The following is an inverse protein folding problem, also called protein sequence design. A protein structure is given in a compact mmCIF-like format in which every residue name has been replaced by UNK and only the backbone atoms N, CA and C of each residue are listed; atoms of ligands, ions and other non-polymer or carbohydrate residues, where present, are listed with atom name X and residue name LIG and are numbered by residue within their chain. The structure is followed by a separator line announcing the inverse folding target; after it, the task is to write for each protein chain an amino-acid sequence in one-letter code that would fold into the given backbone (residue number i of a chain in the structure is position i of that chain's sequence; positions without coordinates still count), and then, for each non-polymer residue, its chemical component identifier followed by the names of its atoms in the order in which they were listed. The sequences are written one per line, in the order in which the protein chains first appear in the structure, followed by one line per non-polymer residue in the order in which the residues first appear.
data_IF_334456954398
#
_entry.id   IF_334456954398
#
_cell.length_a   1.000
_cell.length_b   1.000
_cell.length_c   1.000
_cell.angle_alpha   90.00
_cell.angle_beta   90.00
_cell.angle_gamma   90.00
#
_symmetry.space_group_name_H-M   'P 1'
#
loop_
_entity.id
_entity.type
_entity.pdbx_description
1 polymer ?
#
# COMPACT_ATOMS: atom_id res chain seq x y z
N UNK A 1 -9.21 49.74 49.56
CA UNK A 1 -9.25 49.81 47.84
C UNK A 1 -8.09 48.93 47.50
N UNK A 2 -7.85 47.98 46.54
CA UNK A 2 -6.99 47.44 46.05
C UNK A 2 -7.99 45.97 45.56
N UNK A 3 -8.62 45.76 44.77
CA UNK A 3 -8.93 44.14 44.39
C UNK A 3 -8.96 43.75 42.91
N UNK A 4 -8.32 44.79 42.01
CA UNK A 4 -8.70 45.08 40.78
C UNK A 4 -7.59 44.74 39.46
N UNK A 5 -6.57 44.02 40.27
CA UNK A 5 -5.51 43.43 39.13
C UNK A 5 -4.95 42.00 38.65
N UNK A 6 -5.83 41.13 39.32
CA UNK A 6 -5.12 39.53 39.21
C UNK A 6 -6.13 38.90 38.50
N UNK A 7 -7.52 39.60 37.74
CA UNK A 7 -7.85 38.82 37.06
C UNK A 7 -7.39 39.10 35.41
N UNK A 8 -6.70 40.13 35.13
CA UNK A 8 -6.25 40.46 33.72
C UNK A 8 -5.08 39.46 33.28
N UNK A 9 -4.15 39.34 34.29
CA UNK A 9 -2.92 38.18 33.82
C UNK A 9 -3.57 36.65 33.22
N UNK A 10 -4.84 36.22 34.41
CA UNK A 10 -4.63 34.22 33.80
C UNK A 10 -5.44 34.67 32.55
N UNK A 11 -6.07 36.02 32.32
CA UNK A 11 -7.10 35.91 31.04
C UNK A 11 -6.25 35.77 29.51
N UNK A 12 -5.10 36.37 29.88
CA UNK A 12 -4.22 36.26 28.66
C UNK A 12 -3.33 35.48 28.67
N UNK A 13 -2.85 34.82 29.61
CA UNK A 13 -2.31 33.87 29.55
C UNK A 13 -3.23 32.19 28.94
N UNK A 14 -4.55 31.89 29.32
CA UNK A 14 -5.35 31.62 28.78
C UNK A 14 -5.90 31.54 27.06
N UNK A 15 -5.82 32.91 27.08
CA UNK A 15 -5.96 33.31 25.06
C UNK A 15 -4.80 33.08 24.63
N UNK A 16 -3.15 33.09 25.87
CA UNK A 16 -2.09 32.85 24.74
C UNK A 16 -2.13 31.28 24.39
N UNK A 17 -2.38 30.43 25.27
CA UNK A 17 -2.19 29.16 25.01
C UNK A 17 -3.20 28.58 24.11
N UNK A 18 -4.53 29.19 24.25
CA UNK A 18 -5.65 28.61 23.07
C UNK A 18 -5.08 29.02 21.69
N UNK A 19 -4.12 30.20 21.06
CA UNK A 19 -3.93 30.32 19.94
C UNK A 19 -2.55 29.76 19.32
N UNK A 20 -1.43 29.43 20.49
CA UNK A 20 -0.44 28.73 20.31
C UNK A 20 -0.90 27.38 19.91
N UNK A 21 -1.98 26.56 20.39
CA UNK A 21 -2.01 25.31 20.11
C UNK A 21 -2.56 25.09 18.43
N UNK A 22 -3.42 25.79 18.00
CA UNK A 22 -3.61 25.49 16.88
C UNK A 22 -2.07 25.86 15.42
N UNK A 23 -1.52 27.02 16.34
CA UNK A 23 -0.28 26.92 15.62
C UNK A 23 0.87 25.83 15.06
N UNK A 24 1.11 25.47 16.75
CA UNK A 24 1.76 23.82 16.59
C UNK A 24 1.80 23.49 15.28
N UNK A 25 0.17 22.76 15.72
CA UNK A 25 -0.04 22.07 14.94
C UNK A 25 -0.53 22.08 13.25
N UNK A 26 -0.51 23.45 12.94
CA UNK A 26 -0.34 24.38 11.40
C UNK A 26 0.99 23.96 10.91
N UNK A 27 1.70 24.33 12.42
CA UNK A 27 3.31 23.88 11.42
C UNK A 27 3.95 22.65 11.11
N UNK A 28 3.29 21.66 12.09
CA UNK A 28 3.39 20.00 11.42
C UNK A 28 2.72 20.12 10.06
N UNK A 29 1.88 20.22 10.11
CA UNK A 29 1.13 20.11 8.81
C UNK A 29 1.78 20.98 7.36
N UNK A 30 2.55 21.88 7.24
CA UNK A 30 2.59 22.75 6.54
C UNK A 30 3.91 22.49 6.03
N UNK A 31 5.12 21.80 7.04
CA UNK A 31 6.25 20.77 7.00
C UNK A 31 6.07 19.78 6.34
N UNK A 32 5.16 18.91 6.45
CA UNK A 32 4.70 17.82 5.75
C UNK A 32 4.44 18.06 4.66
N UNK A 33 3.32 19.20 4.31
CA UNK A 33 3.52 19.43 2.55
C UNK A 33 4.46 19.54 2.03
N UNK A 34 5.21 20.47 2.34
CA UNK A 34 6.70 21.07 2.10
C UNK A 34 7.77 19.74 1.55
N UNK A 35 7.75 18.97 2.60
CA UNK A 35 8.32 18.16 1.96
C UNK A 35 7.53 17.04 0.98
N UNK A 36 6.81 17.05 1.00
CA UNK A 36 5.93 16.16 0.12
C UNK A 36 5.79 16.81 -1.83
N UNK A 37 5.93 17.78 -1.73
CA UNK A 37 5.95 18.99 -3.23
C UNK A 37 7.63 19.15 -3.42
N UNK A 38 8.43 19.37 -2.31
CA UNK A 38 9.61 19.26 -2.38
C UNK A 38 10.30 17.49 -3.02
N UNK A 39 9.39 16.71 -2.38
CA UNK A 39 9.76 15.01 -3.00
C UNK A 39 9.20 15.30 -4.17
N UNK A 40 8.24 15.45 -4.56
CA UNK A 40 7.34 15.21 -5.87
C UNK A 40 8.06 15.69 -6.99
N UNK A 41 8.58 17.15 -6.99
CA UNK A 41 8.93 18.21 -7.57
C UNK A 41 10.54 17.86 -8.26
N UNK A 42 11.26 17.10 -7.15
CA UNK A 42 12.26 16.25 -7.11
C UNK A 42 12.80 14.94 -8.15
N UNK A 43 11.36 14.37 -8.13
CA UNK A 43 11.22 13.15 -9.14
C UNK A 43 11.11 13.46 -10.40
N UNK A 44 10.25 14.68 -10.58
CA UNK A 44 9.78 15.16 -11.92
C UNK A 44 10.91 15.61 -12.42
N UNK A 45 11.67 16.85 -11.88
CA UNK A 45 13.30 17.26 -12.52
C UNK A 45 14.18 16.23 -13.14
N UNK A 46 14.16 15.20 -12.20
CA UNK A 46 15.37 13.98 -12.27
C UNK A 46 14.79 13.34 -13.72
N UNK A 47 13.39 13.18 -14.35
CA UNK A 47 12.70 12.25 -15.28
C UNK A 47 13.12 12.38 -16.53
N UNK A 48 13.45 11.87 -17.31
CA UNK A 48 13.56 12.00 -18.59
C UNK A 48 12.93 11.02 -19.66
N UNK A 49 12.59 11.18 -20.77
CA UNK A 49 11.91 10.60 -21.11
C UNK A 49 12.69 8.84 -22.18
N UNK A 50 12.17 7.88 -21.65
CA UNK A 50 12.51 6.50 -22.14
C UNK A 50 12.76 6.13 -23.41
N UNK A 51 11.88 6.76 -24.36
CA UNK A 51 12.26 6.70 -25.91
C UNK A 51 13.31 7.77 -25.97
N UNK A 52 13.46 8.69 -26.03
CA UNK A 52 14.82 9.65 -25.66
C UNK A 52 15.91 8.97 -25.14
N UNK A 53 15.98 8.11 -23.83
CA UNK A 53 17.26 7.55 -23.42
C UNK A 53 17.69 5.90 -24.07
N UNK A 54 16.32 5.85 -24.29
CA UNK A 54 17.15 4.39 -26.02
C UNK A 54 17.88 5.08 -27.07
N UNK A 55 17.02 6.21 -27.70
CA UNK A 55 17.31 6.77 -28.77
C UNK A 55 19.15 7.44 -28.64
N UNK A 56 19.27 8.10 -27.77
CA UNK A 56 20.42 8.63 -27.52
C UNK A 56 21.62 8.22 -26.57
N UNK A 57 21.49 6.80 -25.93
CA UNK A 57 22.56 5.55 -25.47
C UNK A 57 23.54 6.45 -24.29
N UNK A 58 23.05 7.35 -23.35
CA UNK A 58 22.60 8.41 -22.60
C UNK A 58 22.96 7.57 -21.21
N UNK A 59 22.19 6.00 -21.68
CA UNK A 59 22.32 5.48 -20.30
C UNK A 59 23.09 4.03 -20.27
N UNK A 60 23.32 3.31 -19.23
CA UNK A 60 24.62 2.41 -19.72
C UNK A 60 23.69 1.18 -20.78
N UNK A 61 24.06 0.18 -21.25
CA UNK A 61 23.34 -1.12 -22.42
C UNK A 61 22.51 -1.85 -20.89
N UNK A 62 23.02 -1.89 -19.86
CA UNK A 62 21.33 -2.49 -18.73
C UNK A 62 20.59 -2.18 -18.80
N UNK A 63 20.89 -0.57 -18.37
CA UNK A 63 19.93 0.15 -17.89
C UNK A 63 18.85 0.26 -19.53
N UNK A 64 19.13 0.47 -20.35
CA UNK A 64 18.41 0.70 -21.81
C UNK A 64 17.54 -0.81 -22.08
N UNK A 65 18.37 -1.93 -22.33
CA UNK A 65 17.37 -3.29 -22.06
C UNK A 65 16.01 -3.34 -21.41
N UNK A 66 16.96 -2.67 -19.97
CA UNK A 66 15.42 -2.50 -19.15
C UNK A 66 14.61 -1.53 -19.17
N UNK A 67 14.72 -0.57 -19.90
CA UNK A 67 13.81 0.51 -20.47
C UNK A 67 13.38 0.13 -21.68
N UNK A 68 13.74 -0.79 -22.38
CA UNK A 68 13.08 -1.22 -23.29
C UNK A 68 12.19 -2.25 -22.85
N UNK A 69 12.39 -3.42 -21.97
CA UNK A 69 11.39 -3.96 -21.47
C UNK A 69 10.32 -3.54 -21.12
N UNK A 70 10.65 -2.61 -19.92
CA UNK A 70 9.61 -1.75 -19.45
C UNK A 70 8.87 -1.19 -20.38
N UNK A 71 8.96 -0.40 -21.84
CA UNK A 71 8.09 0.17 -22.95
C UNK A 71 6.92 -1.51 -23.52
N UNK A 72 7.93 -2.49 -23.31
CA UNK A 72 6.63 -3.35 -23.75
C UNK A 72 5.98 -4.05 -23.21
N UNK A 73 6.33 -4.23 -22.02
CA UNK A 73 5.23 -4.29 -20.82
C UNK A 73 3.79 -3.29 -20.34
N UNK A 74 4.50 -1.68 -20.71
CA UNK A 74 3.64 -0.39 -20.49
C UNK A 74 2.65 -0.64 -21.46
N UNK A 75 3.25 -1.13 -23.24
CA UNK A 75 2.09 -1.87 -24.42
C UNK A 75 1.29 -2.49 -24.47
N UNK A 76 1.75 -3.96 -23.45
CA UNK A 76 1.13 -4.85 -23.06
C UNK A 76 0.06 -4.57 -22.73
N UNK A 77 -0.05 -3.70 -21.41
CA UNK A 77 -0.46 -3.41 -20.56
C UNK A 77 -2.05 -2.66 -21.12
N UNK A 78 -1.73 -1.62 -22.27
CA UNK A 78 -2.23 -0.80 -22.82
C UNK A 78 -3.30 -1.97 -23.82
N UNK A 79 -2.67 -2.70 -24.39
CA UNK A 79 -3.42 -3.80 -25.96
C UNK A 79 -3.94 -4.37 -25.33
N UNK A 80 -3.36 -5.41 -24.39
CA UNK A 80 -3.82 -6.42 -23.88
C UNK A 80 -5.05 -6.54 -22.67
N UNK A 81 -4.48 -5.55 -21.74
CA UNK A 81 -4.78 -5.28 -20.35
C UNK A 81 -6.49 -4.20 -20.40
N UNK A 82 -6.45 -3.64 -21.42
CA UNK A 82 -7.27 -2.60 -21.22
C UNK A 82 -6.66 -1.43 -20.59
N UNK A 83 -5.52 -1.36 -20.03
CA UNK A 83 -4.79 -0.24 -18.76
C UNK A 83 -4.95 0.92 -20.12
N UNK A 84 -4.81 2.31 -18.77
CA UNK A 84 -4.65 3.70 -19.26
C UNK A 84 -3.85 3.55 -20.36
N UNK A 85 -4.06 4.15 -21.73
CA UNK A 85 -2.94 4.91 -22.34
C UNK A 85 -2.97 6.03 -22.39
N UNK A 86 -1.82 7.01 -21.29
CA UNK A 86 -1.31 7.93 -21.02
C UNK A 86 0.15 8.22 -20.52
N UNK A 87 0.30 9.16 -20.16
CA UNK A 87 1.97 9.43 -20.25
C UNK A 87 3.08 9.18 -19.22
N UNK A 88 1.79 8.29 -17.94
CA UNK A 88 2.50 7.40 -16.90
C UNK A 88 3.15 6.38 -17.33
N UNK A 89 4.59 6.28 -16.60
CA UNK A 89 5.87 4.62 -16.89
C UNK A 89 6.15 5.15 -18.83
N UNK A 90 6.08 6.61 -19.08
CA UNK A 90 6.74 6.64 -20.27
C UNK A 90 8.11 7.75 -19.87
N UNK A 91 8.58 7.68 -19.02
CA UNK A 91 9.92 8.63 -18.33
C UNK A 91 10.66 7.47 -17.05
N UNK A 92 11.68 7.86 -17.20
CA UNK A 92 12.86 7.36 -16.05
C UNK A 92 13.27 8.33 -15.41
N UNK A 93 12.75 8.00 -14.44
CA UNK A 93 13.83 8.68 -12.92
C UNK A 93 15.39 8.09 -12.10
N UNK A 94 16.51 8.46 -12.26
CA UNK A 94 17.21 8.01 -11.17
C UNK A 94 17.75 8.71 -10.32
N UNK A 95 16.92 8.39 -8.98
CA UNK A 95 16.84 9.03 -7.94
C UNK A 95 18.28 8.66 -6.59
N UNK A 96 18.97 8.19 -6.90
CA UNK A 96 20.32 8.14 -6.33
C UNK A 96 19.84 7.20 -5.26
N UNK A 97 18.84 6.55 -4.90
CA UNK A 97 18.17 6.23 -3.53
C UNK A 97 17.61 4.79 -3.88
N UNK A 98 17.22 3.98 -2.94
CA UNK A 98 17.30 2.17 -2.68
C UNK A 98 15.28 2.46 -2.56
N UNK A 99 14.64 3.64 -2.28
CA UNK A 99 13.61 3.65 -1.74
C UNK A 99 13.34 5.42 -2.30
N UNK A 100 11.68 5.58 -3.01
CA UNK A 100 11.35 6.58 -3.32
C UNK A 100 10.83 7.57 -2.20
N UNK A 101 9.73 6.87 -1.23
CA UNK A 101 8.92 7.11 0.14
C UNK A 101 9.56 5.97 1.25
N UNK A 102 9.16 6.84 2.61
CA UNK A 102 8.96 5.54 3.24
C UNK A 102 7.51 6.03 4.04
N UNK A 103 6.97 4.94 3.97
CA UNK A 103 5.56 5.02 4.52
C UNK A 103 5.53 4.46 5.70
N UNK A 104 4.75 4.93 6.64
CA UNK A 104 4.48 4.80 8.54
C UNK A 104 3.06 4.56 8.61
N UNK A 105 3.15 3.49 9.14
CA UNK A 105 1.37 2.59 9.04
C UNK A 105 1.26 2.44 10.82
N UNK A 106 0.56 2.98 11.14
CA UNK A 106 -0.05 2.90 13.00
C UNK A 106 -1.47 1.83 13.12
N UNK A 107 -1.44 1.75 14.43
CA UNK A 107 -2.67 0.48 15.03
C UNK A 107 -2.96 0.87 16.29
N UNK A 108 -3.92 1.17 16.96
CA UNK A 108 -3.78 1.29 18.58
C UNK A 108 -3.57 -0.23 18.89
N UNK A 109 -3.07 -0.12 20.29
CA UNK A 109 -2.69 -1.20 20.62
C UNK A 109 -3.62 -2.69 20.78
N UNK A 110 -4.78 -2.05 20.97
CA UNK A 110 -5.51 -3.53 20.77
C UNK A 110 -6.72 -3.07 19.95
N UNK A 111 -6.37 -3.22 18.48
CA UNK A 111 -7.31 -2.88 17.42
C UNK A 111 -6.74 -3.31 16.29
N UNK A 112 -7.83 -4.21 15.73
CA UNK A 112 -7.19 -4.51 14.16
C UNK A 112 -7.32 -3.62 13.13
N UNK A 113 -8.27 -2.23 13.10
CA UNK A 113 -7.71 -1.53 12.14
C UNK A 113 -6.91 -0.39 12.28
N UNK A 114 -6.89 0.05 11.15
CA UNK A 114 -5.07 0.69 11.33
C UNK A 114 -5.93 2.38 10.97
N UNK A 115 -4.75 3.00 11.75
CA UNK A 115 -5.10 4.56 12.22
C UNK A 115 -4.88 5.24 10.66
N UNK A 116 -5.91 5.86 10.05
CA UNK A 116 -5.45 6.45 8.60
C UNK A 116 -5.66 8.12 8.95
N UNK A 117 -4.59 8.65 7.87
CA UNK A 117 -4.43 9.99 7.87
C UNK A 117 -5.14 10.54 6.38
N UNK A 118 -5.99 11.89 6.85
CA UNK A 118 -6.57 12.44 5.49
C UNK A 118 -5.81 13.45 4.81
N UNK A 119 -6.16 13.27 3.07
CA UNK A 119 -4.91 13.91 2.03
C UNK A 119 -6.18 14.72 1.56
N UNK A 120 -6.31 15.56 0.40
CA UNK A 120 -7.00 16.58 -0.20
C UNK A 120 -7.33 15.09 -1.60
N UNK A 121 -6.17 14.84 -2.02
CA UNK A 121 -6.83 13.95 -3.54
C UNK A 121 -6.90 12.47 -2.68
N UNK A 122 -6.07 11.74 -2.30
CA UNK A 122 -6.13 10.23 -1.81
C UNK A 122 -7.12 10.50 -0.98
N UNK A 123 -7.84 11.23 -0.40
CA UNK A 123 -8.99 10.85 1.21
C UNK A 123 -7.99 10.60 2.18
N UNK A 124 -8.70 9.59 3.29
CA UNK A 124 -8.31 9.12 4.18
C UNK A 124 -7.44 7.67 4.07
N UNK A 125 -6.24 7.34 4.36
CA UNK A 125 -5.09 6.48 3.47
C UNK A 125 -4.54 5.56 5.01
N UNK A 126 -4.41 4.16 4.82
CA UNK A 126 -3.43 3.61 6.30
C UNK A 126 -2.38 4.23 6.54
N UNK A 127 -1.76 5.00 5.79
CA UNK A 127 -0.23 5.23 5.97
C UNK A 127 -0.08 7.04 5.68
N UNK A 128 1.04 7.06 6.05
CA UNK A 128 1.77 8.36 6.06
C UNK A 128 3.13 8.21 5.43
N UNK A 129 3.53 9.20 3.78
CA UNK A 129 4.60 9.16 3.30
C UNK A 129 5.37 9.78 3.40
N UNK A 130 6.53 9.54 3.74
CA UNK A 130 8.00 10.97 3.77
C UNK A 130 8.89 10.60 2.59
N UNK A 131 9.40 11.33 2.04
CA UNK A 131 10.57 11.42 1.24
C UNK A 131 11.95 11.52 1.95
N UNK A 132 11.39 12.23 2.93
CA UNK A 132 12.78 11.32 4.28
C UNK A 132 13.09 10.83 5.55
N UNK A 133 14.05 9.40 4.99
CA UNK A 133 13.76 8.59 5.88
C UNK A 133 13.62 8.71 7.52
N UNK A 134 14.88 9.87 7.73
CA UNK A 134 15.19 10.61 8.89
C UNK A 134 13.81 11.17 9.72
N UNK A 135 12.56 11.60 8.85
CA UNK A 135 11.35 12.19 9.09
C UNK A 135 10.28 11.18 9.61
N UNK A 136 10.38 9.86 8.29
CA UNK A 136 9.58 8.71 8.89
C UNK A 136 10.09 8.56 10.12
N UNK A 137 11.08 7.97 10.49
CA UNK A 137 11.68 6.85 11.57
C UNK A 137 11.11 8.04 12.68
N UNK A 138 11.79 9.56 12.64
CA UNK A 138 11.45 9.91 14.10
C UNK A 138 9.45 10.56 14.40
N UNK A 139 8.61 10.29 13.02
CA UNK A 139 7.46 10.26 13.59
C UNK A 139 6.62 8.77 13.51
N UNK A 140 7.28 7.60 13.07
CA UNK A 140 7.30 6.28 14.08
C UNK A 140 7.71 6.18 15.36
N UNK A 141 8.79 7.18 15.74
CA UNK A 141 9.26 7.46 17.51
C UNK A 141 7.81 7.82 17.99
N UNK A 142 7.42 9.08 17.42
CA UNK A 142 6.39 9.68 18.30
C UNK A 142 5.07 9.15 18.41
N UNK A 143 4.85 7.90 17.39
CA UNK A 143 3.66 7.40 17.54
C UNK A 143 3.63 5.89 18.50
N UNK A 144 5.03 5.17 18.31
CA UNK A 144 5.40 4.39 19.24
C UNK A 144 5.15 5.14 20.65
N UNK A 145 5.79 6.54 21.28
CA UNK A 145 6.05 6.81 22.34
C UNK A 145 4.20 6.80 22.97
N UNK A 146 3.29 7.21 21.75
CA UNK A 146 2.23 7.34 22.24
C UNK A 146 0.82 6.14 22.36
N UNK A 147 1.89 5.25 22.24
CA UNK A 147 1.51 3.62 22.66
C UNK A 147 0.83 2.34 21.73
N UNK A 148 0.93 3.47 20.19
CA UNK A 148 0.76 2.66 18.96
C UNK A 148 1.72 1.52 18.65
N UNK A 149 0.65 0.37 18.04
CA UNK A 149 1.68 -0.60 17.08
C UNK A 149 2.26 0.22 15.70
N UNK A 150 3.38 0.48 15.72
CA UNK A 150 3.77 1.08 13.86
C UNK A 150 5.12 -0.10 13.45
N UNK A 151 4.53 0.24 12.03
CA UNK A 151 5.35 -0.12 10.93
C UNK A 151 5.93 0.68 10.02
N UNK A 152 7.51 0.77 9.67
CA UNK A 152 7.88 1.45 8.98
C UNK A 152 8.32 0.37 7.92
N UNK A 153 8.40 1.23 6.66
CA UNK A 153 8.78 0.34 4.83
C UNK A 153 9.06 1.40 4.66
N UNK A 154 10.02 1.36 3.59
CA UNK A 154 10.66 1.86 2.60
C UNK A 154 9.83 1.21 1.05
N UNK A 155 9.51 2.55 0.20
CA UNK A 155 8.08 2.05 -0.70
C UNK A 155 9.45 2.08 -1.73
N UNK A 156 9.39 1.45 -2.57
CA UNK A 156 10.19 1.97 -3.77
C UNK A 156 9.61 2.79 -4.69
N UNK A 157 8.02 2.73 -5.02
CA UNK A 157 7.46 2.87 -6.35
C UNK A 157 6.69 4.35 -5.55
N UNK A 158 6.70 5.49 -6.35
CA UNK A 158 5.34 6.40 -6.03
C UNK A 158 4.69 7.29 -7.06
N UNK A 159 3.38 6.90 -6.74
CA UNK A 159 2.25 6.97 -7.77
C UNK A 159 1.52 8.22 -7.36
N UNK A 160 1.05 9.12 -8.18
CA UNK A 160 0.21 10.76 -8.21
C UNK A 160 -1.44 10.15 -8.80
N UNK A 161 -1.38 8.66 -8.49
CA UNK A 161 -2.71 7.97 -8.91
C UNK A 161 -3.64 8.90 -10.38
N UNK A 162 -2.81 9.01 -11.37
CA UNK A 162 -2.59 9.86 -12.63
C UNK A 162 -3.20 10.83 -13.07
N UNK A 163 -2.49 12.01 -11.65
CA UNK A 163 -2.67 13.21 -12.01
C UNK A 163 -1.27 13.75 -12.24
N UNK A 164 -0.45 13.02 -12.74
CA UNK A 164 0.86 13.16 -13.46
C UNK A 164 1.41 12.57 -14.19
N UNK A 165 2.40 12.77 -15.11
CA UNK A 165 3.22 11.68 -15.71
C UNK A 165 3.76 11.10 -14.62
N UNK A 166 3.95 9.50 -13.77
CA UNK A 166 4.87 9.15 -12.92
C UNK A 166 5.69 8.77 -13.41
N UNK A 167 7.17 9.27 -13.69
CA UNK A 167 8.22 8.09 -13.62
C UNK A 167 8.04 6.60 -13.29
N UNK A 168 9.10 5.49 -13.75
CA UNK A 168 9.57 5.02 -13.16
C UNK A 168 11.15 5.13 -12.86
N UNK A 169 10.67 4.57 -11.70
CA UNK A 169 12.50 5.11 -10.82
C UNK A 169 13.54 3.93 -10.88
N UNK A 170 15.18 3.91 -10.35
CA UNK A 170 16.00 3.25 -10.57
C UNK A 170 15.78 1.63 -9.82
N UNK A 171 14.75 2.34 -8.82
CA UNK A 171 14.73 1.66 -7.45
C UNK A 171 14.02 0.27 -7.75
N UNK A 172 13.31 0.12 -8.80
CA UNK A 172 12.44 -0.63 -9.20
C UNK A 172 12.85 -1.15 -11.01
N UNK A 173 13.65 -0.55 -11.61
CA UNK A 173 13.83 -0.88 -13.29
C UNK A 173 14.50 -2.33 -12.84
N UNK A 174 15.49 -2.22 -11.94
CA UNK A 174 16.49 -3.76 -12.22
C UNK A 174 15.92 -5.04 -11.43
N UNK A 175 14.44 -4.78 -10.97
CA UNK A 175 13.81 -6.17 -10.54
C UNK A 175 13.33 -6.99 -11.44
N UNK A 176 13.30 -8.13 -11.18
CA UNK A 176 12.57 -9.29 -11.85
C UNK A 176 11.51 -9.21 -12.68
N UNK A 177 11.31 -9.60 -13.84
CA UNK A 177 10.63 -9.24 -15.06
C UNK A 177 8.77 -9.03 -14.78
N UNK A 178 8.93 -9.96 -14.24
CA UNK A 178 7.59 -10.58 -13.35
C UNK A 178 7.03 -9.32 -12.61
N UNK A 179 7.49 -9.15 -11.41
CA UNK A 179 7.67 -7.95 -10.59
C UNK A 179 7.65 -6.74 -11.28
N UNK A 180 8.19 -6.55 -12.11
CA UNK A 180 8.41 -5.03 -12.94
C UNK A 180 6.79 -5.03 -13.95
N UNK A 181 6.77 -6.06 -14.37
CA UNK A 181 5.47 -5.78 -14.82
C UNK A 181 4.34 -6.06 -14.13
N UNK A 182 4.19 -6.60 -13.28
CA UNK A 182 3.31 -6.62 -12.07
C UNK A 182 3.16 -5.31 -11.47
N UNK A 183 4.28 -4.21 -11.42
CA UNK A 183 4.37 -3.24 -10.79
C UNK A 183 3.43 -1.96 -11.77
N UNK A 184 3.97 -2.09 -13.02
CA UNK A 184 3.33 -1.25 -13.89
C UNK A 184 1.92 -1.79 -14.30
N UNK A 185 1.48 -2.72 -14.05
CA UNK A 185 0.27 -3.08 -14.07
C UNK A 185 -0.94 -2.71 -12.86
N UNK A 186 -0.16 -2.94 -11.63
CA UNK A 186 -0.91 -2.20 -10.32
C UNK A 186 -1.01 -0.55 -10.43
N UNK A 187 -0.38 -0.26 -10.87
CA UNK A 187 -0.18 1.19 -10.45
C UNK A 187 -0.46 2.04 -12.07
N UNK A 188 -1.07 1.54 -13.26
CA UNK A 188 -2.09 1.57 -14.10
C UNK A 188 -3.13 1.44 -13.81
N UNK A 189 -3.54 0.08 -12.86
CA UNK A 189 -5.16 -0.25 -12.50
C UNK A 189 -5.41 0.90 -11.72
N UNK A 190 -4.93 1.20 -10.77
CA UNK A 190 -5.16 2.65 -10.06
C UNK A 190 -5.52 4.13 -10.85
N UNK A 191 -5.36 4.04 -11.91
CA UNK A 191 -5.91 5.23 -12.86
C UNK A 191 -7.36 5.00 -13.98
N UNK A 192 -7.77 3.30 -13.76
CA UNK A 192 -8.84 2.84 -14.22
C UNK A 192 -9.99 3.02 -13.09
N UNK A 193 -9.57 2.84 -11.94
CA UNK A 193 -10.57 3.14 -11.16
C UNK A 193 -9.63 3.28 -9.73
N UNK A 194 -10.41 4.57 -8.95
CA UNK A 194 -9.62 4.76 -7.61
C UNK A 194 -10.95 5.33 -6.78
N UNK A 195 -11.16 4.82 -5.49
CA UNK A 195 -12.10 5.38 -4.38
C UNK A 195 -11.38 5.59 -3.43
N UNK A 196 -12.18 7.31 -3.18
CA UNK A 196 -11.12 8.34 -2.33
C UNK A 196 -11.58 7.50 -0.97
N UNK A 197 -10.38 7.01 0.07
CA UNK A 197 -10.89 6.73 1.33
C UNK A 197 -10.95 5.53 1.42
N UNK A 198 -11.12 4.51 -0.04
CA UNK A 198 -11.07 2.95 0.22
C UNK A 198 -10.06 2.54 0.10
N UNK A 199 -9.02 2.60 0.88
CA UNK A 199 -7.39 1.99 0.26
C UNK A 199 -7.34 0.25 0.37
N UNK A 200 -8.52 -0.35 0.83
CA UNK A 200 -8.53 -2.09 1.02
C UNK A 200 -9.23 -2.12 -0.30
N UNK A 201 -9.94 -1.30 -1.19
CA UNK A 201 -10.98 -1.71 -2.30
C UNK A 201 -10.12 -1.59 -3.41
N UNK A 202 -9.43 0.08 -3.38
CA UNK A 202 -8.21 0.43 -4.45
C UNK A 202 -6.98 -0.61 -4.24
N UNK A 203 -6.51 -0.86 -3.46
CA UNK A 203 -5.42 -1.70 -3.22
C UNK A 203 -5.23 -3.16 -3.67
N UNK A 204 -6.75 -3.80 -3.07
CA UNK A 204 -7.30 -5.42 -3.75
C UNK A 204 -6.95 -4.96 -5.33
N UNK A 205 -8.22 -4.30 -6.03
CA UNK A 205 -8.04 -4.10 -7.25
C UNK A 205 -7.01 -4.18 -7.98
N UNK A 206 -5.87 -2.87 -7.85
CA UNK A 206 -4.98 -3.17 -8.35
C UNK A 206 -3.97 -4.51 -8.22
N UNK A 207 -3.84 -4.76 -7.01
CA UNK A 207 -3.35 -5.73 -6.64
C UNK A 207 -3.96 -7.47 -7.70
N UNK A 208 -5.22 -7.83 -7.96
CA UNK A 208 -6.07 -8.03 -8.66
C UNK A 208 -4.90 -8.24 -10.35
N UNK A 209 -5.47 -7.09 -10.51
CA UNK A 209 -4.86 -6.99 -12.24
C UNK A 209 -3.48 -6.75 -12.18
N UNK A 210 -3.09 -6.68 -11.02
CA UNK A 210 -1.20 -6.90 -11.52
C UNK A 210 -1.30 -8.55 -11.58
N UNK A 211 -1.94 -9.39 -10.81
CA UNK A 211 -1.70 -11.07 -10.74
C UNK A 211 -2.08 -11.84 -12.23
N UNK A 212 -3.19 -10.86 -12.14
CA UNK A 212 -4.02 -11.61 -13.60
C UNK A 212 -2.92 -11.21 -14.72
N UNK A 213 -2.87 -10.04 -14.75
CA UNK A 213 -2.06 -9.34 -15.88
C UNK A 213 -0.66 -9.87 -15.84
N UNK A 214 0.14 -10.43 -15.04
CA UNK A 214 1.65 -10.86 -15.12
C UNK A 214 1.27 -12.14 -15.19
N UNK A 215 0.28 -13.22 -15.42
CA UNK A 215 -0.44 -14.46 -15.66
C UNK A 215 -0.05 -14.49 -17.59
N UNK A 216 -1.24 -13.02 -17.75
CA UNK A 216 -1.50 -13.08 -19.27
C UNK A 216 -0.53 -12.70 -19.82
N UNK A 217 0.65 -11.80 -19.64
CA UNK A 217 1.67 -11.12 -20.17
C UNK A 217 3.25 -12.96 -20.14
N UNK A 218 3.07 -13.34 -19.31
CA UNK A 218 4.28 -14.24 -19.35
C UNK A 218 3.55 -15.59 -20.33
N UNK A 219 1.94 -15.52 -20.56
CA UNK A 219 1.23 -16.66 -21.40
C UNK A 219 1.63 -16.04 -22.79
N UNK A 220 0.93 -15.11 -23.10
CA UNK A 220 1.40 -14.64 -24.02
C UNK A 220 3.63 -14.53 -24.61
N UNK A 221 3.92 -14.23 -23.93
CA UNK A 221 5.62 -14.42 -24.28
C UNK A 221 6.32 -16.07 -24.55
N UNK A 222 5.58 -17.07 -24.15
CA UNK A 222 5.38 -18.29 -24.14
C UNK A 222 6.34 -19.38 -23.05
N UNK A 223 6.66 -18.16 -21.85
CA UNK A 223 7.02 -18.54 -21.02
C UNK A 223 6.54 -19.03 -19.89
N UNK A 224 6.59 -20.52 -19.96
CA UNK A 224 5.83 -21.76 -19.18
C UNK A 224 6.25 -22.02 -18.24
N UNK A 225 7.28 -21.63 -18.07
CA UNK A 225 8.53 -22.11 -16.92
C UNK A 225 8.15 -20.47 -15.57
N UNK A 226 8.55 -19.53 -16.52
CA UNK A 226 8.04 -18.93 -15.50
C UNK A 226 6.68 -18.47 -14.77
N UNK A 227 5.21 -18.47 -15.79
CA UNK A 227 4.13 -19.02 -15.74
C UNK A 227 3.97 -19.81 -14.64
N UNK A 228 4.66 -20.81 -14.52
CA UNK A 228 4.31 -22.12 -13.23
C UNK A 228 5.02 -21.50 -12.05
N UNK A 229 6.04 -21.08 -12.22
CA UNK A 229 6.86 -20.58 -10.97
C UNK A 229 6.42 -19.36 -10.62
N UNK A 230 5.75 -18.40 -11.50
CA UNK A 230 4.66 -17.52 -10.90
C UNK A 230 3.26 -18.07 -10.23
N UNK A 231 2.32 -18.80 -11.17
CA UNK A 231 1.61 -19.44 -10.57
C UNK A 231 1.63 -20.50 -8.62
N UNK A 232 2.64 -20.82 -9.04
CA UNK A 232 3.25 -21.37 -7.33
C UNK A 232 3.49 -20.73 -6.30
N UNK A 233 4.27 -19.64 -6.84
CA UNK A 233 4.76 -17.97 -5.84
C UNK A 233 3.18 -17.30 -5.45
N UNK A 234 2.42 -17.13 -6.06
CA UNK A 234 1.24 -17.06 -5.77
C UNK A 234 -0.28 -17.73 -4.90
N UNK A 235 -0.11 -19.08 -5.58
CA UNK A 235 -0.34 -19.79 -4.78
C UNK A 235 -0.21 -19.58 -3.03
N UNK A 236 1.01 -19.95 -2.67
CA UNK A 236 2.27 -19.79 -1.68
C UNK A 236 1.38 -18.64 -0.92
N UNK A 237 1.64 -17.53 -1.35
CA UNK A 237 1.10 -15.97 -0.93
C UNK A 237 -0.02 -16.04 -0.59
N UNK A 238 -1.20 -16.82 -1.76
CA UNK A 238 -2.72 -16.73 -1.21
C UNK A 238 -2.94 -17.25 0.73
N UNK A 239 -2.02 -18.53 0.78
CA UNK A 239 -1.73 -19.15 2.01
C UNK A 239 -1.55 -18.43 3.19
N UNK A 240 -0.40 -18.03 2.49
CA UNK A 240 0.22 -16.55 3.74
C UNK A 240 -0.57 -15.79 4.19
N UNK A 241 -1.59 -14.75 3.63
CA UNK A 241 -2.48 -14.44 3.18
C UNK A 241 -3.52 -15.03 4.18
N UNK A 242 -4.48 -16.00 3.73
CA UNK A 242 -5.22 -16.36 4.72
C UNK A 242 -5.10 -16.34 5.94
N UNK A 243 -3.70 -17.34 6.45
CA UNK A 243 -3.29 -17.11 7.84
C UNK A 243 -3.14 -15.87 8.46
N UNK A 244 -2.59 -14.63 8.05
CA UNK A 244 -2.53 -13.68 8.38
C UNK A 244 -4.07 -12.75 8.84
N UNK A 245 -5.08 -13.68 7.88
CA UNK A 245 -6.49 -13.00 7.97
C UNK A 245 -7.24 -13.77 9.50
N UNK A 246 -7.07 -15.27 9.40
CA UNK A 246 -7.44 -16.09 10.41
C UNK A 246 -6.76 -15.44 11.63
N UNK A 247 -5.46 -15.11 11.60
CA UNK A 247 -5.15 -14.57 13.20
C UNK A 247 -5.36 -13.27 13.59
N UNK A 248 -5.44 -11.98 12.16
CA UNK A 248 -6.23 -11.19 12.67
C UNK A 248 -7.71 -11.02 13.18
N UNK A 249 -8.07 -11.91 12.82
CA UNK A 249 -9.63 -12.76 13.29
C UNK A 249 -9.51 -13.16 15.25
N UNK A 250 -8.55 -13.28 14.96
CA UNK A 250 -8.24 -14.29 16.37
C UNK A 250 -7.92 -13.07 17.83
N UNK A 251 -7.17 -12.08 16.87
CA UNK A 251 -6.46 -10.79 17.67
C UNK A 251 -8.25 -10.12 17.92
N UNK A 252 -8.69 -9.93 16.57
CA UNK A 252 -10.39 -9.03 16.80
C UNK A 252 -11.17 -9.76 18.11
N UNK A 253 -11.03 -10.98 18.38
CA UNK A 253 -12.31 -11.73 19.20
C UNK A 253 -11.00 -11.26 20.65
N UNK A 254 -9.52 -11.38 20.74
CA UNK A 254 -9.28 -11.09 22.10
C UNK A 254 -9.70 -9.59 22.22
N UNK A 255 -9.86 -8.65 21.73
CA UNK A 255 -9.60 -7.22 21.41
C UNK A 255 -11.11 -6.89 22.38
N UNK A 256 -11.86 -7.60 21.67
CA UNK A 256 -13.48 -7.57 22.56
C UNK A 256 -13.92 -8.63 23.49
N UNK A 257 -13.04 -9.10 23.77
CA UNK A 257 -13.08 -10.00 25.27
C UNK A 257 -13.42 -9.70 26.61
N UNK A 258 -13.28 -8.30 26.57
CA UNK A 258 -13.58 -7.29 28.34
C UNK A 258 -12.47 -7.73 28.77
N UNK A 259 -11.20 -7.99 29.15
CA UNK A 259 -10.08 -8.65 29.57
C UNK A 259 -9.74 -7.57 29.70
N UNK A 260 -8.63 -7.49 31.28
CA UNK A 260 -7.88 -5.94 31.45
C UNK A 260 -6.98 -6.23 30.13
N UNK A 261 -6.41 -4.63 30.47
CA UNK A 261 -5.38 -4.55 29.49
C UNK A 261 -4.00 -5.53 29.76
N UNK A 262 -3.90 -5.68 30.72
CA UNK A 262 -2.08 -6.19 30.71
C UNK A 262 -2.70 -7.93 30.48
N UNK A 263 -3.88 -8.61 30.97
CA UNK A 263 -4.30 -9.55 30.35
C UNK A 263 -4.08 -9.67 28.60
N UNK A 264 -4.65 -9.03 28.05
CA UNK A 264 -4.96 -8.77 26.78
C UNK A 264 -3.31 -8.49 26.22
N UNK A 265 -2.44 -7.84 26.73
CA UNK A 265 -1.44 -7.84 26.42
C UNK A 265 -0.28 -8.99 26.73
N UNK A 266 -0.79 -9.99 27.70
CA UNK A 266 -0.25 -11.27 27.57
C UNK A 266 -0.39 -12.09 26.71
N UNK A 267 -2.09 -12.10 26.24
CA UNK A 267 -2.68 -12.75 25.55
C UNK A 267 -2.38 -12.75 23.85
N UNK A 268 -2.44 -11.30 23.76
CA UNK A 268 -1.80 -10.61 22.38
C UNK A 268 -0.35 -11.64 22.27
N UNK A 269 0.66 -11.47 22.81
CA UNK A 269 1.84 -12.07 23.36
C UNK A 269 1.94 -13.32 22.40
N UNK A 270 1.20 -14.14 23.36
CA UNK A 270 0.87 -15.43 23.12
C UNK A 270 0.56 -15.99 21.33
N UNK A 271 -0.54 -15.03 21.11
CA UNK A 271 -0.97 -15.30 19.81
C UNK A 271 0.20 -15.12 18.54
N UNK A 272 0.89 -14.12 19.13
CA UNK A 272 1.64 -13.61 17.77
C UNK A 272 2.74 -14.76 17.66
N UNK A 273 3.09 -15.29 18.99
CA UNK A 273 4.19 -16.31 19.30
C UNK A 273 3.79 -17.57 18.22
N UNK A 274 2.83 -17.70 18.97
CA UNK A 274 2.24 -19.23 17.57
C UNK A 274 1.88 -18.92 16.29
N UNK A 275 1.42 -17.44 16.08
CA UNK A 275 1.29 -17.09 14.53
C UNK A 275 3.01 -17.33 14.10
N UNK A 276 3.96 -16.60 14.55
CA UNK A 276 5.35 -17.14 13.84
C UNK A 276 5.78 -18.26 14.15
N UNK A 277 5.63 -18.99 15.03
CA UNK A 277 5.61 -20.34 15.46
C UNK A 277 5.23 -21.47 14.13
N UNK A 278 4.10 -21.49 13.74
CA UNK A 278 3.07 -21.50 12.66
C UNK A 278 3.74 -21.26 11.44
N UNK A 279 3.72 -20.19 10.98
CA UNK A 279 4.36 -19.27 9.81
C UNK A 279 5.89 -20.63 9.55
N UNK A 280 6.79 -20.36 10.51
CA UNK A 280 7.93 -20.80 10.51
C UNK A 280 7.78 -22.45 10.08
N UNK A 281 7.70 -23.24 10.45
CA UNK A 281 7.44 -24.66 10.67
C UNK A 281 6.55 -24.56 8.89
N UNK A 282 5.83 -23.96 8.59
CA UNK A 282 5.26 -23.96 6.80
C UNK A 282 6.44 -23.84 6.18
N UNK A 283 7.24 -22.34 6.49
CA UNK A 283 7.97 -21.91 5.36
C UNK A 283 9.20 -23.43 4.99
N UNK A 284 9.76 -23.74 6.08
CA UNK A 284 10.45 -25.00 5.63
C UNK A 284 10.14 -25.77 4.59
N UNK A 285 8.33 -26.39 4.76
CA UNK A 285 8.11 -27.04 4.37
C UNK A 285 7.79 -26.60 2.97
N UNK A 286 7.28 -24.91 2.84
CA UNK A 286 7.44 -24.17 1.14
C UNK A 286 8.99 -24.07 1.11
N UNK A 287 9.07 -23.97 -0.12
CA UNK A 287 10.29 -23.74 -0.88
C UNK A 287 10.00 -22.52 -1.63
N UNK A 288 9.68 -21.71 -1.04
CA UNK A 288 8.72 -20.54 -2.01
C UNK A 288 9.12 -19.20 -0.49
N UNK A 289 10.53 -18.35 -0.09
CA UNK A 289 10.61 -17.57 0.34
C UNK A 289 9.65 -16.01 -0.28
N UNK A 290 8.77 -15.83 0.69
CA UNK A 290 8.56 -14.18 0.44
C UNK A 290 9.52 -13.07 0.85
N UNK A 291 9.13 -11.80 0.21
CA UNK A 291 9.74 -10.56 0.67
C UNK A 291 9.61 -9.81 2.40
N UNK A 292 8.12 -10.63 2.12
CA UNK A 292 7.84 -10.61 3.72
C UNK A 292 8.31 -11.30 5.26
N UNK A 293 8.70 -12.86 5.06
CA UNK A 293 9.15 -13.03 5.69
C UNK A 293 10.15 -13.00 7.00
N UNK A 294 11.05 -12.29 6.63
CA UNK A 294 12.31 -11.42 7.28
C UNK A 294 11.27 -10.82 8.61
N UNK A 295 10.53 -10.21 8.13
CA UNK A 295 9.46 -9.15 9.31
C UNK A 295 7.90 -9.85 9.59
N UNK A 296 7.41 -10.26 9.28
CA UNK A 296 6.87 -11.81 10.03
C UNK A 296 7.38 -12.43 10.81
N UNK A 297 8.89 -12.50 11.03
CA UNK A 297 8.95 -13.61 11.69
C UNK A 297 10.09 -12.61 12.97
N UNK A 298 10.34 -11.48 12.61
CA UNK A 298 10.93 -10.51 13.42
C UNK A 298 10.31 -9.98 14.81
N UNK A 299 9.22 -9.02 14.19
CA UNK A 299 8.35 -8.27 15.15
C UNK A 299 7.00 -7.93 14.42
N UNK A 300 6.32 -9.27 13.93
CA UNK A 300 4.69 -8.89 13.70
C UNK A 300 3.89 -7.95 14.90
N UNK A 301 2.95 -7.01 14.50
CA UNK A 301 2.30 -6.37 15.23
C UNK A 301 1.46 -6.22 14.33
N UNK A 302 -0.10 -5.44 15.00
CA UNK A 302 -1.62 -4.93 14.45
C UNK A 302 -0.98 -3.99 13.13
N UNK A 303 -0.27 -3.19 13.32
CA UNK A 303 0.43 -2.30 11.78
C UNK A 303 0.30 -2.64 10.73
N UNK A 304 1.60 -3.91 10.82
CA UNK A 304 2.04 -4.64 10.01
C UNK A 304 1.09 -5.72 9.28
N UNK A 305 0.06 -6.44 9.89
CA UNK A 305 -0.74 -7.28 9.93
C UNK A 305 -2.21 -6.21 8.94
N UNK A 306 -2.27 -5.28 9.72
CA UNK A 306 -3.02 -4.06 8.44
C UNK A 306 -2.27 -3.89 7.15
N UNK A 307 -1.22 -3.51 7.13
CA UNK A 307 -0.51 -3.07 5.75
C UNK A 307 -0.93 -4.47 4.80
N UNK A 308 -0.78 -5.72 5.47
CA UNK A 308 -0.67 -6.51 4.23
C UNK A 308 -2.36 -6.72 4.09
N UNK A 309 -3.10 -6.44 4.82
CA UNK A 309 -4.51 -7.10 4.61
C UNK A 309 -5.88 -6.05 3.69
N UNK A 310 -4.99 -4.38 3.99
CA UNK A 310 -5.13 -3.61 2.91
C UNK A 310 -5.07 -4.06 1.24
N UNK A 311 -4.41 -4.84 1.07
CA UNK A 311 -3.86 -5.02 -0.29
C UNK A 311 -4.20 -6.20 -0.37
N UNK A 312 -4.93 -7.39 0.07
CA UNK A 312 -5.64 -8.72 0.19
C UNK A 312 -6.77 -8.64 0.05
N UNK A 313 -7.50 -7.94 0.84
CA UNK A 313 -8.83 -8.10 1.03
C UNK A 313 -10.01 -8.41 0.40
N UNK A 314 -10.14 -8.14 -0.47
CA UNK A 314 -10.98 -8.26 -1.76
C UNK A 314 -10.54 -8.68 -3.38
N UNK A 315 -9.42 -9.41 -2.74
CA UNK A 315 -9.13 -10.20 -4.39
C UNK A 315 -9.56 -11.27 -4.48
N UNK A 316 -10.54 -12.88 -3.17
CA UNK A 316 -11.07 -13.12 -3.62
C UNK A 316 -12.85 -13.20 -4.55
N UNK A 317 -12.87 -11.33 -3.90
CA UNK A 317 -14.38 -11.03 -4.58
C UNK A 317 -13.84 -10.30 -5.78
N UNK A 318 -12.80 -9.74 -6.38
CA UNK A 318 -12.32 -9.59 -7.74
C UNK A 318 -11.93 -10.82 -8.96
N UNK A 319 -11.52 -11.65 -7.82
CA UNK A 319 -11.45 -13.10 -8.99
C UNK A 319 -12.68 -13.43 -9.04
N UNK A 320 -13.71 -13.72 -8.37
CA UNK A 320 -15.10 -14.03 -9.09
C UNK A 320 -16.07 -13.37 -9.86
N UNK A 321 -15.46 -12.11 -9.69
CA UNK A 321 -15.91 -10.88 -10.92
C UNK A 321 -15.47 -10.82 -11.86
N UNK A 322 -14.15 -11.39 -12.00
CA UNK A 322 -13.35 -11.20 -13.34
C UNK A 322 -13.80 -12.75 -14.11
N UNK A 323 -13.83 -13.90 -13.45
CA UNK A 323 -14.58 -15.16 -13.70
C UNK A 323 -15.89 -15.24 -14.38
N UNK A 324 -16.88 -14.16 -14.08
CA UNK A 324 -17.51 -13.65 -14.00
C UNK A 324 -18.53 -12.98 -15.57
N UNK A 325 -16.99 -12.51 -15.64
CA UNK A 325 -17.17 -11.61 -16.88
C UNK A 325 -15.89 -11.94 -17.79
N UNK A 326 -16.19 -13.44 -18.00
CA UNK A 326 -15.52 -14.43 -18.82
C UNK A 326 -14.20 -14.12 -18.91
N UNK A 327 -13.49 -13.83 -18.01
CA UNK A 327 -12.09 -13.39 -17.91
C UNK A 327 -11.73 -12.24 -18.91
N UNK A 328 -12.58 -11.68 -19.27
CA UNK A 328 -12.20 -9.65 -20.07
C UNK A 328 -12.14 -9.05 -19.08
N UNK A 329 -10.78 -8.54 -19.37
CA UNK A 329 -10.57 -6.82 -18.50
C UNK A 329 -11.33 -5.91 -19.01
N UNK A 330 -12.19 -5.59 -20.50
CA UNK A 330 -12.68 -4.25 -20.47
C UNK A 330 -14.05 -5.15 -19.87
N UNK A 331 -14.45 -5.90 -19.40
CA UNK A 331 -16.17 -6.03 -18.92
C UNK A 331 -15.95 -6.01 -17.39
N UNK A 332 -14.43 -6.63 -16.66
CA UNK A 332 -13.93 -6.73 -15.81
C UNK A 332 -14.03 -5.12 -15.36
N UNK A 333 -13.29 -4.46 -15.96
CA UNK A 333 -13.67 -2.83 -15.22
C UNK A 333 -14.46 -1.91 -15.58
N UNK A 334 -15.52 -2.68 -16.76
CA UNK A 334 -16.80 -1.79 -16.44
C UNK A 334 -17.77 -2.31 -15.17
N UNK A 335 -17.46 -3.51 -14.72
CA UNK A 335 -18.14 -4.01 -13.41
C UNK A 335 -17.69 -3.15 -12.05
N UNK A 336 -16.48 -3.01 -12.20
CA UNK A 336 -15.89 -2.69 -11.15
C UNK A 336 -16.26 -1.59 -10.87
N UNK A 337 -16.16 -0.26 -12.05
CA UNK A 337 -16.51 0.74 -12.15
C UNK A 337 -18.26 1.29 -11.72
N UNK A 338 -19.19 0.11 -11.99
CA UNK A 338 -20.46 0.19 -11.23
C UNK A 338 -20.42 0.00 -9.98
N UNK A 339 -19.35 -1.08 -9.53
CA UNK A 339 -19.24 -1.16 -7.92
C UNK A 339 -19.01 0.26 -7.23
N UNK A 340 -18.41 0.74 -8.20
CA UNK A 340 -17.54 2.37 -7.20
C UNK A 340 -18.88 3.43 -7.21
N UNK A 341 -20.00 3.26 -8.25
CA UNK A 341 -21.24 4.20 -7.93
C UNK A 341 -21.91 3.43 -6.41
N UNK A 342 -22.22 3.18 -6.29
CA UNK A 342 -22.43 2.12 -5.02
C UNK A 342 -22.01 3.09 -3.92
N UNK A 343 -22.93 3.25 -2.86
CA UNK A 343 -23.18 3.60 -1.54
C UNK A 343 -21.92 2.57 -1.00
N UNK A 344 -21.08 3.14 0.25
CA UNK A 344 -20.32 2.03 0.18
C UNK A 344 -20.15 1.14 1.17
N UNK A 345 -21.31 0.74 2.00
CA UNK A 345 -22.03 -0.10 2.61
C UNK A 345 -22.47 -1.41 1.56
N UNK A 346 -23.26 -0.86 0.54
CA UNK A 346 -23.85 -1.74 -0.08
C UNK A 346 -22.66 -2.10 -1.17
N UNK A 347 -21.67 -1.96 -1.54
CA UNK A 347 -20.43 -2.10 -1.81
C UNK A 347 -19.82 -3.09 -1.18
N UNK A 348 -19.49 -2.97 0.12
CA UNK A 348 -19.57 -4.14 1.02
C UNK A 348 -19.35 -5.08 1.14
N UNK A 349 -20.91 -4.75 1.20
CA UNK A 349 -22.28 -6.30 1.04
C UNK A 349 -22.11 -7.20 -0.89
N UNK A 350 -21.88 -6.46 -1.31
CA UNK A 350 -21.25 -6.89 -2.55
C UNK A 350 -20.28 -7.87 -2.72
N UNK A 351 -19.28 -6.95 -2.43
CA UNK A 351 -17.46 -7.71 -2.63
C UNK A 351 -17.63 -8.77 -1.30
N UNK A 352 -18.54 -8.29 -0.36
CA UNK A 352 -19.28 -9.88 0.85
C UNK A 352 -19.25 -11.19 0.28
N UNK A 353 -20.51 -10.97 -0.74
CA UNK A 353 -21.38 -11.79 -1.38
C UNK A 353 -20.27 -12.63 -2.42
N UNK A 354 -19.65 -12.30 -2.66
CA UNK A 354 -18.56 -12.55 -4.00
C UNK A 354 -17.29 -13.48 -3.55
N UNK A 355 -16.87 -12.81 -2.17
CA UNK A 355 -15.62 -13.33 -1.18
C UNK A 355 -16.22 -15.08 -0.40
N UNK A 356 -15.36 -16.01 -0.67
CA UNK A 356 -15.30 -17.01 0.45
C UNK A 356 -14.73 -16.61 1.86
N UNK A 357 -14.18 -16.02 1.67
CA UNK A 357 -13.44 -15.56 3.06
C UNK A 357 -14.18 -14.56 3.81
N UNK A 358 -14.32 -14.70 5.08
CA UNK A 358 -15.22 -14.21 6.25
C UNK A 358 -14.61 -12.72 6.36
N UNK A 359 -14.68 -11.74 4.97
CA UNK A 359 -14.66 -9.81 5.10
C UNK A 359 -14.89 -9.92 6.79
N UNK A 360 -14.58 -9.60 7.80
CA UNK A 360 -15.07 -9.59 8.54
C UNK A 360 -16.00 -8.85 9.42
N UNK A 361 -16.70 -9.85 9.87
CA UNK A 361 -18.00 -9.36 11.13
C UNK A 361 -17.57 -8.05 11.72
N UNK A 362 -17.58 -6.69 10.93
CA UNK A 362 -17.29 -5.24 11.16
C UNK A 362 -18.78 -4.39 11.44
N UNK A 363 -19.41 -5.20 12.62
CA UNK A 363 -20.27 -4.59 13.08
C UNK A 363 -20.13 -4.36 14.78
#
# INVERSE_FOLDING_TARGET
MSTRRIGGLIGVRLLFLTICLPVLTACSTISYYEQAVRGHLGLLFKSASIDRLIATHKVGSKTRERLMLLREIRRFGVSQLSLPDNDSYTRYADIGRDYAVWAVFASDEFSIEPKTWCFPIAGCVPYRGYFSRHRAERFALELKAGGLDVFSSGVPAYSTLGWGSDPVLNTVLMWPDDQLAGLIFHELAHQVVYVKSESAFNESFATFVEEMGVQEWLRERGDTQALTAYRSRRAWRARVVKKIFDHRASLARLYRSGLSADAMRKEKKLLFARFREHYHNEQFAGQHPLTWDHWILSEPNNARLNAIATYHQYIPAFQQLFEGCGSNFRVFFDEVRALTEMPPVDRVRQLSMLSPLPLNDLD
#
